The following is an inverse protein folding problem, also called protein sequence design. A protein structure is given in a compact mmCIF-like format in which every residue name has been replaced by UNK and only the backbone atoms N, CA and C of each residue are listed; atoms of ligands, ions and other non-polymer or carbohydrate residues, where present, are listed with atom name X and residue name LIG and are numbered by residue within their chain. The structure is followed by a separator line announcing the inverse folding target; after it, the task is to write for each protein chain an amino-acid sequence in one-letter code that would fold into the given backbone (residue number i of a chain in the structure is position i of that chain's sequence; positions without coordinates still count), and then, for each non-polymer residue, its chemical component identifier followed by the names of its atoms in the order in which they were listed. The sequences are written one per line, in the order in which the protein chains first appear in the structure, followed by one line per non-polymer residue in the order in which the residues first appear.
data_IF_913263641950
#
_entry.id   IF_913263641950
#
_cell.length_a   1.000
_cell.length_b   1.000
_cell.length_c   1.000
_cell.angle_alpha   90.00
_cell.angle_beta   90.00
_cell.angle_gamma   90.00
#
_symmetry.space_group_name_H-M   'P 1'
#
loop_
_entity.id
_entity.type
_entity.pdbx_description
1 polymer ?
#
# COMPACT_ATOMS: atom_id res chain seq x y z
N UNK A 1 0.98 -7.81 27.19
CA UNK A 1 1.34 -8.68 25.32
C UNK A 1 1.72 -7.84 23.86
N UNK A 2 2.32 -8.81 23.41
CA UNK A 2 2.54 -7.96 22.01
C UNK A 2 1.78 -6.72 21.45
N UNK A 3 0.18 -6.99 21.79
CA UNK A 3 -0.38 -6.26 21.17
C UNK A 3 -0.68 -5.19 21.75
N UNK A 4 -0.59 -4.93 22.85
CA UNK A 4 -0.60 -3.70 24.05
C UNK A 4 0.61 -2.97 23.69
N UNK A 5 2.11 -3.17 23.52
CA UNK A 5 2.83 -2.59 23.19
C UNK A 5 3.04 -2.20 21.74
N UNK A 6 2.51 -2.83 20.96
CA UNK A 6 2.28 -2.43 19.78
C UNK A 6 1.59 -1.04 19.41
N UNK A 7 0.36 -0.97 20.53
CA UNK A 7 -0.75 -0.40 20.35
C UNK A 7 -0.39 1.25 20.90
N UNK A 8 0.58 1.13 22.40
CA UNK A 8 0.94 1.99 23.13
C UNK A 8 2.30 2.75 22.56
N UNK A 9 3.41 1.85 21.67
CA UNK A 9 3.74 2.39 20.14
C UNK A 9 3.46 3.33 19.36
N UNK A 10 2.39 2.40 18.81
CA UNK A 10 1.67 3.83 18.12
C UNK A 10 0.97 5.05 18.22
N UNK A 11 0.36 5.06 19.81
CA UNK A 11 -0.20 6.18 20.45
C UNK A 11 1.57 7.12 21.24
N UNK A 12 2.52 6.36 21.24
CA UNK A 12 3.70 7.00 21.46
C UNK A 12 4.14 8.00 20.68
N UNK A 13 4.02 7.32 18.84
CA UNK A 13 4.71 8.24 17.72
C UNK A 13 3.35 9.13 17.21
N UNK A 14 2.54 8.48 17.08
CA UNK A 14 1.28 10.19 17.44
C UNK A 14 1.80 11.50 18.18
N UNK A 15 1.54 11.03 19.28
CA UNK A 15 1.80 11.92 19.78
C UNK A 15 3.07 12.83 20.05
N UNK A 16 4.16 12.26 19.68
CA UNK A 16 5.24 12.56 19.27
C UNK A 16 5.49 13.77 18.54
N UNK A 17 4.57 12.88 17.27
CA UNK A 17 4.58 13.80 16.13
C UNK A 17 3.57 14.75 16.17
N UNK A 18 2.71 15.05 17.05
CA UNK A 18 1.97 16.18 17.49
C UNK A 18 2.41 17.51 18.26
N UNK A 19 3.45 16.79 18.93
CA UNK A 19 4.36 17.54 19.87
C UNK A 19 5.62 18.67 18.81
N UNK A 20 5.70 17.34 17.99
CA UNK A 20 7.05 18.43 16.72
C UNK A 20 6.89 17.39 15.94
N UNK A 21 6.38 17.93 14.71
CA UNK A 21 6.10 17.51 13.32
C UNK A 21 7.08 17.35 12.91
N UNK A 22 7.63 15.99 11.98
CA UNK A 22 9.14 15.58 11.38
C UNK A 22 9.36 16.70 10.00
N UNK A 23 10.44 17.34 9.85
CA UNK A 23 10.40 18.36 9.11
C UNK A 23 11.55 17.92 8.09
N UNK A 24 11.72 16.75 8.03
CA UNK A 24 13.45 15.78 7.42
C UNK A 24 12.28 15.57 6.00
N UNK A 25 12.83 15.39 4.85
CA UNK A 25 12.07 14.77 3.48
C UNK A 25 11.91 13.42 3.98
N UNK A 26 10.47 12.69 3.67
CA UNK A 26 9.79 11.36 3.85
C UNK A 26 8.99 11.28 3.02
N UNK A 27 9.32 9.91 2.37
CA UNK A 27 8.48 9.12 1.37
C UNK A 27 7.24 8.49 2.04
N UNK A 28 6.29 8.78 2.79
CA UNK A 28 4.94 7.15 3.32
C UNK A 28 4.12 6.62 2.27
N UNK A 29 3.79 5.55 1.84
CA UNK A 29 3.14 4.90 1.17
C UNK A 29 1.77 4.49 1.97
N UNK A 30 0.58 4.66 0.86
CA UNK A 30 -0.68 3.86 1.68
C UNK A 30 -1.73 3.19 0.79
N UNK A 31 -2.10 2.80 1.21
CA UNK A 31 -2.98 1.85 -0.14
C UNK A 31 -4.49 1.90 0.44
N UNK A 32 -5.94 2.05 -0.09
CA UNK A 32 -6.91 2.42 -0.14
C UNK A 32 -7.50 1.78 0.62
N UNK A 33 -7.30 0.36 0.23
CA UNK A 33 -8.05 -0.61 0.59
C UNK A 33 -7.09 -1.82 1.38
N UNK A 34 -6.31 -1.07 2.25
CA UNK A 34 -5.01 -2.30 3.15
C UNK A 34 -6.53 -2.56 4.39
N UNK A 35 -6.24 -3.43 4.28
CA UNK A 35 -7.12 -4.51 5.44
C UNK A 35 -6.29 -4.20 6.66
N UNK A 36 -5.41 -4.12 6.86
CA UNK A 36 -4.69 -4.09 8.32
C UNK A 36 -4.42 -2.69 8.61
N UNK A 37 -4.03 -1.38 7.88
CA UNK A 37 -4.25 -0.01 8.53
C UNK A 37 -5.40 0.25 7.91
N UNK A 38 -5.70 1.57 8.65
CA UNK A 38 -6.75 2.62 8.48
C UNK A 38 -5.95 3.75 7.59
N UNK A 39 -5.87 3.47 6.77
CA UNK A 39 -5.41 4.65 5.16
C UNK A 39 -5.69 5.60 5.59
N UNK A 40 -7.40 5.61 5.12
CA UNK A 40 -8.20 6.73 4.96
C UNK A 40 -7.80 7.52 6.42
N UNK A 41 -8.08 7.14 7.47
CA UNK A 41 -7.61 8.38 8.83
C UNK A 41 -6.32 8.39 8.48
N UNK A 42 -4.88 8.11 8.49
CA UNK A 42 -3.66 8.28 7.82
C UNK A 42 -3.22 9.38 6.96
N UNK A 43 -3.71 9.14 5.90
CA UNK A 43 -3.78 10.35 5.08
C UNK A 43 -4.59 11.97 4.99
N UNK A 44 -5.22 11.81 6.20
CA UNK A 44 -5.43 13.09 6.51
C UNK A 44 -4.74 13.64 7.44
N UNK A 45 -3.62 13.05 8.35
CA UNK A 45 -2.60 13.44 9.16
C UNK A 45 -1.80 13.90 8.83
N UNK A 46 -0.75 12.83 8.34
CA UNK A 46 0.13 12.35 7.95
C UNK A 46 0.84 13.97 6.92
N UNK A 47 0.22 13.99 6.05
CA UNK A 47 0.79 15.50 5.50
C UNK A 47 0.95 16.87 6.13
N UNK A 48 0.18 16.32 7.50
CA UNK A 48 0.30 17.94 8.73
C UNK A 48 1.40 17.28 9.28
N UNK A 49 1.79 16.02 9.40
CA UNK A 49 3.09 15.75 10.86
C UNK A 49 4.04 15.62 9.98
N UNK A 50 4.27 15.31 8.59
CA UNK A 50 5.60 15.55 7.68
C UNK A 50 5.74 16.68 7.32
N UNK A 51 6.08 17.45 7.57
CA UNK A 51 5.86 19.12 6.69
C UNK A 51 7.24 19.90 5.82
N UNK A 52 8.14 18.84 5.97
CA UNK A 52 8.99 18.95 4.35
C UNK A 52 8.06 19.29 3.14
N UNK A 53 8.48 20.17 2.74
CA UNK A 53 8.01 20.11 1.07
C UNK A 53 8.35 19.52 0.22
N UNK A 54 9.78 18.51 0.90
CA UNK A 54 10.26 17.20 -0.28
C UNK A 54 9.80 16.56 0.16
N UNK A 55 8.79 16.11 1.06
CA UNK A 55 8.48 14.71 1.33
C UNK A 55 7.05 14.91 0.57
N UNK A 56 6.60 13.07 -0.10
CA UNK A 56 6.25 12.10 -0.85
C UNK A 56 5.55 11.50 -0.35
N UNK A 57 3.87 11.47 -0.85
CA UNK A 57 3.17 10.79 -0.21
C UNK A 57 2.33 9.93 -1.49
N UNK A 58 2.51 8.70 -1.61
CA UNK A 58 2.13 8.17 -2.70
C UNK A 58 0.66 7.45 -2.13
N UNK A 59 -0.27 7.24 -2.67
CA UNK A 59 -1.85 7.13 -2.56
C UNK A 59 -2.46 6.03 -3.61
N UNK A 60 -2.28 4.81 -3.65
CA UNK A 60 -2.91 3.84 -4.04
C UNK A 60 -3.78 3.47 -4.07
N UNK A 61 -5.05 4.18 -4.82
CA UNK A 61 -6.45 4.36 -4.33
C UNK A 61 -6.61 5.37 -5.27
N UNK A 62 -8.44 5.98 -5.43
CA UNK A 62 -9.03 7.23 -6.37
C UNK A 62 -8.44 8.51 -5.57
N UNK A 63 -8.78 9.35 -6.55
CA UNK A 63 -8.27 10.54 -5.90
C UNK A 63 -9.42 10.87 -5.00
N UNK A 64 -10.57 10.79 -5.12
CA UNK A 64 -11.69 10.68 -4.64
C UNK A 64 -11.68 10.49 -3.18
N UNK A 65 -11.24 9.36 -2.78
CA UNK A 65 -11.34 8.76 -1.48
C UNK A 65 -9.98 10.00 -0.28
N UNK A 66 -9.44 10.46 -1.29
CA UNK A 66 -8.55 11.43 -0.65
C UNK A 66 -9.29 12.69 0.51
N UNK A 67 -10.60 13.18 -0.24
CA UNK A 67 -11.10 14.02 0.75
C UNK A 67 -10.49 15.32 0.72
N UNK A 68 -9.98 15.67 1.60
CA UNK A 68 -9.57 17.10 1.69
C UNK A 68 -8.24 16.98 1.51
N UNK A 69 -7.35 15.98 1.83
CA UNK A 69 -5.97 15.88 1.33
C UNK A 69 -5.61 15.62 -0.43
N UNK A 70 -6.36 15.40 -0.96
CA UNK A 70 -6.53 15.64 -2.49
C UNK A 70 -5.86 17.21 -2.81
N UNK A 71 -5.68 17.75 -2.42
CA UNK A 71 -4.86 19.37 -2.29
C UNK A 71 -3.71 19.44 -1.91
N UNK A 72 -3.21 18.49 -1.17
CA UNK A 72 -1.65 18.46 -0.70
C UNK A 72 -0.91 17.97 -2.12
N UNK A 73 -0.13 19.24 -2.77
CA UNK A 73 0.66 18.89 -3.93
C UNK A 73 1.67 17.89 -3.73
N UNK A 74 1.53 17.53 -2.51
CA UNK A 74 3.05 16.24 -2.22
C UNK A 74 2.61 14.93 -2.67
N UNK A 75 0.87 15.30 -2.44
CA UNK A 75 0.71 13.63 -2.86
C UNK A 75 0.63 12.58 -4.50
N UNK A 76 0.90 11.97 -5.19
CA UNK A 76 0.87 11.05 -6.02
C UNK A 76 -0.06 10.28 -5.70
N UNK A 77 -0.99 9.76 -6.80
CA UNK A 77 -1.90 8.95 -6.85
C UNK A 77 -1.62 8.22 -8.05
N UNK A 78 -1.80 6.87 -7.63
CA UNK A 78 -2.18 5.59 -8.51
C UNK A 78 -3.10 5.23 -8.30
N UNK A 79 -4.41 4.51 -9.30
CA UNK A 79 -4.98 4.19 -9.41
C UNK A 79 -4.67 1.94 -8.46
N UNK A 80 -5.78 1.76 -7.85
CA UNK A 80 -5.24 0.72 -7.30
C UNK A 80 -5.78 -0.38 -7.88
N UNK A 81 -7.21 -0.17 -8.82
CA UNK A 81 -7.58 -1.29 -9.88
C UNK A 81 -7.33 -0.92 -11.28
N UNK A 82 -6.15 -2.12 -11.68
CA UNK A 82 -6.25 -2.59 -13.08
C UNK A 82 -6.63 -3.88 -13.37
N UNK A 83 -7.66 -3.63 -14.38
CA UNK A 83 -8.42 -4.59 -14.79
C UNK A 83 -7.52 -5.57 -15.84
N UNK A 84 -6.75 -4.89 -16.60
CA UNK A 84 -5.84 -5.54 -17.88
C UNK A 84 -4.77 -6.84 -17.25
N UNK A 85 -4.49 -6.23 -15.61
CA UNK A 85 -3.83 -6.82 -14.60
C UNK A 85 -4.29 -7.92 -13.89
N UNK A 86 -5.40 -7.79 -13.86
CA UNK A 86 -6.39 -8.63 -12.72
C UNK A 86 -5.92 -8.35 -11.54
N UNK A 87 -5.76 -6.74 -11.38
CA UNK A 87 -5.20 -6.22 -9.88
C UNK A 87 -7.14 -4.96 -9.78
N UNK A 88 -7.61 -5.27 -8.46
CA UNK A 88 -8.62 -4.85 -8.20
C UNK A 88 -9.20 -4.40 -7.01
N UNK A 89 -7.33 -4.22 -6.40
CA UNK A 89 -7.10 -3.64 -5.12
C UNK A 89 -5.85 -3.71 -4.80
N UNK A 90 -5.06 -2.69 -3.60
CA UNK A 90 -3.95 -2.98 -3.67
C UNK A 90 -4.18 -3.80 -2.12
N UNK A 91 -2.88 -4.49 -1.61
CA UNK A 91 -2.50 -4.22 -0.16
C UNK A 91 -0.97 -3.84 0.21
N UNK A 92 -1.04 -3.66 1.46
CA UNK A 92 0.47 -3.38 1.85
C UNK A 92 1.54 -4.12 1.67
N UNK A 93 1.21 -5.42 1.85
CA UNK A 93 2.71 -5.68 1.01
C UNK A 93 2.76 -5.81 -0.81
N UNK A 94 1.72 -5.42 -1.44
CA UNK A 94 2.06 -4.84 -2.79
C UNK A 94 2.67 -3.62 -3.43
N UNK A 95 3.29 -3.17 -1.74
CA UNK A 95 4.17 -1.60 -2.15
C UNK A 95 5.94 -1.94 -1.85
N UNK A 96 5.99 -3.59 -1.69
CA UNK A 96 7.29 -3.84 -1.22
C UNK A 96 8.08 -4.39 -2.68
N UNK A 97 7.39 -5.45 -3.67
CA UNK A 97 8.65 -5.86 -4.65
C UNK A 97 7.57 -5.45 -6.20
N UNK A 98 9.11 -6.04 -6.95
CA UNK A 98 9.25 -5.48 -8.05
C UNK A 98 7.95 -6.27 -8.84
N UNK A 99 6.97 -5.70 -9.79
CA UNK A 99 6.43 -7.31 -10.78
C UNK A 99 7.28 -8.24 -11.21
N UNK A 100 8.79 -8.00 -11.46
CA UNK A 100 9.48 -9.19 -12.26
C UNK A 100 10.46 -9.61 -10.59
N UNK A 101 9.93 -9.57 -9.36
CA UNK A 101 10.39 -10.29 -8.17
C UNK A 101 10.12 -11.83 -8.76
N UNK A 102 11.20 -12.43 -8.60
CA UNK A 102 11.26 -14.10 -8.67
C UNK A 102 10.26 -14.59 -7.78
N UNK A 103 9.84 -14.44 -6.60
CA UNK A 103 9.30 -14.94 -5.23
C UNK A 103 7.98 -14.60 -5.48
N UNK A 104 7.44 -13.12 -5.41
CA UNK A 104 6.27 -12.28 -5.08
C UNK A 104 6.12 -11.71 -5.88
N UNK A 105 6.52 -12.12 -7.59
CA UNK A 105 6.33 -10.63 -8.43
C UNK A 105 5.41 -11.42 -9.54
N UNK A 106 4.57 -11.04 -10.71
CA UNK A 106 3.75 -11.34 -11.37
C UNK A 106 3.80 -13.01 -11.79
N UNK A 107 4.84 -13.00 -11.97
CA UNK A 107 5.30 -14.20 -12.58
C UNK A 107 5.99 -15.15 -11.67
N UNK A 108 6.24 -14.74 -10.11
CA UNK A 108 6.72 -15.19 -9.05
C UNK A 108 6.53 -16.95 -8.82
N UNK A 109 7.07 -17.32 -7.72
CA UNK A 109 6.99 -18.74 -7.50
C UNK A 109 5.82 -18.75 -6.09
N UNK A 110 5.42 -17.79 -5.30
CA UNK A 110 4.86 -18.09 -4.65
C UNK A 110 3.55 -16.22 -4.53
N UNK A 111 2.43 -17.54 -4.56
CA UNK A 111 1.45 -16.77 -3.98
C UNK A 111 0.34 -16.66 -2.99
N UNK A 112 0.21 -15.79 -2.51
CA UNK A 112 -0.61 -15.53 -0.98
C UNK A 112 -2.08 -16.07 -1.64
N UNK A 113 -2.57 -17.05 -1.35
CA UNK A 113 -4.16 -17.34 -1.72
C UNK A 113 -4.42 -17.22 -0.71
N UNK A 114 -5.67 -16.90 -0.73
CA UNK A 114 -6.74 -16.78 0.36
C UNK A 114 -7.55 -17.94 0.65
N UNK A 115 -7.40 -18.50 1.80
CA UNK A 115 -7.57 -20.22 2.16
C UNK A 115 -9.67 -19.84 2.05
N UNK A 116 -10.41 -19.35 1.37
CA UNK A 116 -11.93 -18.69 1.53
C UNK A 116 -11.59 -19.23 0.18
N UNK A 117 -11.91 -20.27 -0.08
CA UNK A 117 -12.28 -20.87 -1.41
C UNK A 117 -12.09 -22.54 -1.06
N UNK A 118 -13.23 -23.13 -1.88
CA UNK A 118 -13.41 -24.79 -2.24
C UNK A 118 -12.03 -24.72 -2.72
N UNK A 119 -11.69 -26.04 -2.29
CA UNK A 119 -10.73 -26.78 -3.24
C UNK A 119 -9.63 -26.76 -4.20
N UNK A 120 -11.32 -26.72 -5.13
CA UNK A 120 -10.41 -26.07 -6.94
C UNK A 120 -9.76 -24.98 -6.92
N UNK A 121 -9.85 -24.24 -6.16
CA UNK A 121 -9.70 -22.39 -6.12
C UNK A 121 -8.14 -22.35 -5.62
N UNK A 122 -8.42 -22.85 -4.38
CA UNK A 122 -6.73 -22.90 -4.36
C UNK A 122 -5.77 -23.58 -4.94
N UNK A 123 -5.98 -24.41 -5.87
CA UNK A 123 -5.16 -24.98 -6.43
C UNK A 123 -5.14 -24.25 -7.76
N UNK A 124 -5.88 -23.52 -8.45
CA UNK A 124 -5.92 -22.85 -9.74
C UNK A 124 -4.96 -21.05 -8.79
N UNK A 125 -5.42 -20.97 -7.82
CA UNK A 125 -4.37 -19.55 -7.30
C UNK A 125 -2.84 -20.00 -6.97
N UNK A 126 -2.62 -21.57 -6.89
CA UNK A 126 -1.71 -22.00 -7.15
C UNK A 126 -0.67 -21.72 -8.56
N UNK A 127 -1.43 -21.89 -9.48
CA UNK A 127 -0.83 -22.21 -10.91
C UNK A 127 -1.14 -20.61 -11.20
N UNK A 128 -1.28 -20.10 -10.62
CA UNK A 128 -1.53 -18.29 -10.90
C UNK A 128 -2.51 -17.70 -11.66
N UNK A 129 -3.80 -18.80 -11.40
CA UNK A 129 -4.94 -18.34 -12.48
C UNK A 129 -5.56 -17.61 -11.54
N UNK A 130 -4.99 -16.25 -10.98
CA UNK A 130 -5.84 -15.29 -9.93
C UNK A 130 -6.08 -14.37 -10.17
N UNK A 131 -7.17 -13.57 -9.69
CA UNK A 131 -7.13 -12.00 -9.59
C UNK A 131 -6.20 -11.69 -7.92
N UNK A 132 -5.68 -10.28 -8.25
CA UNK A 132 -5.11 -10.00 -7.11
C UNK A 132 -5.70 -8.54 -6.43
N UNK A 133 -6.09 -8.60 -4.42
CA UNK A 133 -5.85 -7.21 -4.26
C UNK A 133 -5.67 -7.54 -2.64
N UNK A 134 -6.55 -6.88 -2.06
CA UNK A 134 -6.01 -6.83 -0.61
C UNK A 134 -6.76 -7.83 0.16
N UNK A 135 -6.45 -8.10 1.38
CA UNK A 135 -6.75 -9.51 1.97
C UNK A 135 -8.06 -9.08 2.62
N UNK A 136 -9.35 -10.02 2.54
CA UNK A 136 -10.37 -9.68 2.90
C UNK A 136 -11.15 -9.03 1.65
N UNK A 137 -11.14 -8.80 0.11
CA UNK A 137 -11.96 -8.31 -0.32
C UNK A 137 -12.77 -9.30 -0.89
N UNK A 138 -13.50 -9.00 -0.59
CA UNK A 138 -14.91 -10.18 -0.81
C UNK A 138 -15.74 -9.75 -2.21
N UNK A 139 -14.72 -9.19 -3.19
CA UNK A 139 -15.70 -9.76 -4.96
C UNK A 139 -15.64 -10.99 -5.04
N UNK A 140 -17.27 -11.24 -5.59
CA UNK A 140 -17.64 -12.96 -5.39
C UNK A 140 -17.40 -13.58 -6.74
N UNK A 141 -17.14 -14.48 -6.84
CA UNK A 141 -16.65 -15.51 -8.20
C UNK A 141 -15.70 -15.15 -8.63
N UNK A 142 -14.47 -14.69 -7.95
CA UNK A 142 -13.32 -14.58 -8.75
C UNK A 142 -12.14 -15.58 -7.61
N UNK A 143 -10.83 -16.06 -7.79
CA UNK A 143 -10.18 -16.37 -7.24
C UNK A 143 -9.16 -15.70 -7.14
N UNK A 144 -8.93 -15.08 -5.62
CA UNK A 144 -8.13 -14.24 -5.17
C UNK A 144 -6.67 -14.66 -4.73
N UNK A 145 -5.54 -13.47 -5.19
CA UNK A 145 -4.13 -14.03 -4.25
C UNK A 145 -4.70 -12.53 -3.68
N UNK A 146 -3.69 -12.46 -2.45
CA UNK A 146 -3.26 -11.12 -2.09
C UNK A 146 -2.00 -10.73 -2.95
N UNK A 147 -2.57 -9.11 -3.77
CA UNK A 147 -1.20 -8.60 -4.35
C UNK A 147 0.04 -8.27 -3.72
N UNK A 148 1.10 -8.97 -4.14
CA UNK A 148 2.35 -8.73 -3.41
C UNK A 148 3.21 -8.16 -4.40
N UNK A 149 2.96 -7.42 -5.31
CA UNK A 149 3.69 -6.77 -6.26
C UNK A 149 3.31 -5.60 -6.64
N UNK A 150 4.15 -4.65 -6.43
CA UNK A 150 3.82 -3.19 -7.58
C UNK A 150 4.06 -3.22 -9.09
N UNK A 151 2.89 -2.70 -9.54
CA UNK A 151 2.86 -2.35 -11.12
C UNK A 151 3.75 -0.98 -11.21
N UNK A 152 3.48 0.07 -10.45
CA UNK A 152 4.38 1.30 -10.64
C UNK A 152 5.22 1.11 -9.40
N UNK A 153 6.10 -0.22 -9.85
CA UNK A 153 7.57 -0.23 -8.92
C UNK A 153 8.38 0.96 -9.18
N UNK A 154 8.99 0.90 -10.67
CA UNK A 154 9.73 1.74 -11.01
C UNK A 154 9.28 3.43 -10.74
N UNK A 155 7.96 3.87 -11.08
CA UNK A 155 7.92 5.01 -10.91
C UNK A 155 7.59 5.16 -9.21
N UNK A 156 7.64 4.46 -8.30
CA UNK A 156 7.73 4.55 -6.64
C UNK A 156 9.38 4.73 -6.90
N UNK A 157 10.06 3.94 -6.75
CA UNK A 157 11.64 4.04 -7.09
C UNK A 157 11.82 5.17 -7.51
N UNK A 158 11.62 6.05 -8.37
CA UNK A 158 11.87 6.88 -9.10
C UNK A 158 11.65 8.10 -7.88
N UNK A 159 10.40 7.86 -7.51
CA UNK A 159 10.23 8.89 -5.88
C UNK A 159 10.63 8.76 -4.90
N UNK A 160 11.15 8.21 -4.21
CA UNK A 160 12.05 7.67 -3.35
C UNK A 160 13.42 8.12 -3.30
N UNK A 161 14.01 7.85 -4.86
CA UNK A 161 15.66 8.82 -4.96
C UNK A 161 15.44 9.64 -5.22
N UNK A 162 14.43 10.45 -5.77
CA UNK A 162 14.49 12.09 -5.58
C UNK A 162 14.52 12.66 -4.25
N UNK A 163 13.60 12.25 -3.68
CA UNK A 163 13.36 12.45 -1.55
C UNK A 163 14.94 12.43 -1.44
N UNK A 164 15.62 11.38 -1.72
CA UNK A 164 17.01 10.73 -0.80
C UNK A 164 17.46 11.67 -1.61
N UNK A 165 17.64 11.57 -2.59
CA UNK A 165 19.38 12.91 -3.18
C UNK A 165 18.89 14.39 -2.65
N UNK A 166 17.26 14.81 -2.93
CA UNK A 166 17.56 16.40 -1.83
C UNK A 166 17.69 16.01 0.04
N UNK A 167 17.74 15.09 0.27
CA UNK A 167 18.35 14.75 1.66
C UNK A 167 19.53 14.78 2.27
N UNK A 168 20.38 14.63 1.34
CA UNK A 168 21.49 14.46 1.26
C UNK A 168 22.28 16.33 1.03
#
# INVERSE_FOLDING_TARGET
SGLAAFVDTMRGVDDALKLKPFAKPAVVMLSEHDSILDAQSLIEWIPQRFTSAQSRFIWYGSRESLGKAAKDPRIIVHPDEIPSERIWSFSHMAMSFSPDNPEYGRHGRSHICTPEGEKPSYAACRRGEVDYGAWGDKRRGRIRARLTFNPYFDEQQRVIQSVMERSA
#
